data_IF_613797933473
#
_entry.id   IF_613797933473
#
_cell.length_a   1.000
_cell.length_b   1.000
_cell.length_c   1.000
_cell.angle_alpha   90.00
_cell.angle_beta   90.00
_cell.angle_gamma   90.00
#
_symmetry.space_group_name_H-M   'P 1'
#
loop_
_entity.id
_entity.type
_entity.pdbx_description
1 polymer ?
#
# COMPACT_ATOMS: atom_id res chain seq x y z
N UNK A 1 -6.60 26.55 -0.89
CA UNK A 1 -6.59 24.96 -0.66
C UNK A 1 -6.57 24.71 0.65
N UNK A 2 -5.42 24.87 1.53
CA UNK A 2 -5.91 24.60 3.17
C UNK A 2 -6.76 25.28 4.25
N UNK A 3 -7.61 26.31 3.68
CA UNK A 3 -8.64 26.74 4.49
C UNK A 3 -9.81 26.13 3.89
N UNK A 4 -10.26 25.99 2.40
CA UNK A 4 -10.81 25.03 1.98
C UNK A 4 -11.08 23.79 2.53
N UNK A 5 -10.13 22.54 2.56
CA UNK A 5 -9.96 21.95 3.82
C UNK A 5 -10.37 22.06 5.03
N UNK A 6 -10.10 22.99 5.71
CA UNK A 6 -10.05 23.27 7.06
C UNK A 6 -11.75 23.05 7.41
N UNK A 7 -12.20 23.84 6.57
CA UNK A 7 -13.49 24.70 6.48
C UNK A 7 -14.38 22.98 5.97
N UNK A 8 -14.52 21.99 4.82
CA UNK A 8 -14.62 20.64 4.90
C UNK A 8 -14.50 19.90 5.76
N UNK A 9 -13.80 19.93 6.88
CA UNK A 9 -13.05 18.94 7.72
C UNK A 9 -14.05 19.57 8.97
N UNK A 10 -14.00 20.91 9.15
CA UNK A 10 -14.73 21.29 10.54
C UNK A 10 -16.41 20.87 9.80
N UNK A 11 -17.21 21.23 8.62
CA UNK A 11 -18.23 20.95 8.84
C UNK A 11 -18.47 19.49 8.72
N UNK A 12 -17.73 18.59 7.91
CA UNK A 12 -17.75 17.11 8.29
C UNK A 12 -17.86 16.60 9.64
N UNK A 13 -16.99 17.57 10.92
CA UNK A 13 -16.75 17.13 12.57
C UNK A 13 -18.65 17.33 13.24
N UNK A 14 -18.73 18.35 12.59
CA UNK A 14 -20.41 19.08 13.05
C UNK A 14 -21.28 17.75 12.37
N UNK A 15 -21.23 17.58 11.56
CA UNK A 15 -22.45 16.70 10.78
C UNK A 15 -22.19 14.94 10.96
N UNK A 16 -21.11 14.78 10.80
CA UNK A 16 -20.33 13.42 11.10
C UNK A 16 -21.75 12.41 11.48
N UNK A 17 -22.13 12.57 13.06
CA UNK A 17 -23.30 11.88 13.87
C UNK A 17 -24.61 11.81 12.93
N UNK A 18 -24.54 12.77 12.64
CA UNK A 18 -26.51 12.73 11.77
C UNK A 18 -25.85 12.00 10.50
N UNK A 19 -24.81 12.10 9.77
CA UNK A 19 -24.58 11.41 8.60
C UNK A 19 -24.28 9.61 8.97
N UNK A 20 -23.73 8.94 9.90
CA UNK A 20 -24.08 8.18 10.45
C UNK A 20 -25.27 7.49 11.07
N UNK A 21 -26.11 8.42 11.39
CA UNK A 21 -27.72 7.79 11.90
C UNK A 21 -28.58 7.21 10.48
N UNK A 22 -27.69 7.62 9.24
CA UNK A 22 -28.63 7.04 7.89
C UNK A 22 -28.59 5.69 8.02
N UNK A 23 -29.39 5.31 7.48
CA UNK A 23 -29.53 3.22 7.12
C UNK A 23 -28.47 2.96 6.65
N UNK A 24 -28.18 3.48 5.59
CA UNK A 24 -27.37 3.15 4.50
C UNK A 24 -25.71 3.60 4.73
N UNK A 25 -25.74 4.55 5.24
CA UNK A 25 -24.42 4.81 5.02
C UNK A 25 -23.71 4.30 6.25
N UNK A 26 -22.15 4.25 6.36
CA UNK A 26 -21.20 3.60 6.77
C UNK A 26 -20.02 4.14 7.20
N UNK A 27 -19.60 4.91 6.70
CA UNK A 27 -18.50 6.03 6.85
C UNK A 27 -18.63 7.02 6.21
N UNK A 28 -17.98 8.23 7.11
CA UNK A 28 -18.00 9.65 6.04
C UNK A 28 -16.42 10.02 5.83
N UNK A 29 -16.16 11.14 5.50
CA UNK A 29 -14.87 11.65 4.40
C UNK A 29 -14.94 12.64 4.19
N UNK A 30 -13.01 13.06 3.69
CA UNK A 30 -13.36 14.81 2.97
C UNK A 30 -12.76 14.05 1.98
N UNK A 31 -12.93 14.26 0.43
CA UNK A 31 -12.79 13.84 -0.84
C UNK A 31 -13.02 14.70 -1.95
N UNK A 32 -12.94 14.64 -3.11
CA UNK A 32 -13.20 15.63 -4.43
C UNK A 32 -14.48 14.77 -5.05
N UNK A 33 -15.63 15.64 -5.02
CA UNK A 33 -16.77 14.86 -5.62
C UNK A 33 -16.24 13.98 -7.38
N UNK A 34 -17.05 13.23 -7.26
CA UNK A 34 -17.11 12.47 -8.38
C UNK A 34 -18.69 12.85 -8.90
N UNK A 35 -18.32 12.93 -10.29
CA UNK A 35 -19.70 13.25 -11.14
C UNK A 35 -19.41 12.12 -13.17
N UNK A 36 -20.62 11.48 -13.09
CA UNK A 36 -20.25 10.80 -14.22
C UNK A 36 -19.20 9.55 -14.04
N UNK A 37 -18.71 9.52 -13.43
CA UNK A 37 -17.54 8.23 -12.87
C UNK A 37 -15.95 9.33 -12.93
N UNK A 38 -15.85 10.75 -13.10
CA UNK A 38 -14.91 11.78 -12.89
C UNK A 38 -14.62 12.40 -11.92
N UNK A 39 -13.65 11.93 -11.32
CA UNK A 39 -12.60 13.15 -10.27
C UNK A 39 -13.24 14.33 -10.59
N UNK A 40 -13.90 15.25 -9.92
CA UNK A 40 -13.64 17.00 -10.38
C UNK A 40 -13.17 17.51 -9.64
N UNK A 41 -12.66 18.94 -9.64
CA UNK A 41 -11.58 19.84 -8.56
C UNK A 41 -12.32 20.12 -7.02
N UNK A 42 -13.54 19.82 -7.28
CA UNK A 42 -14.63 20.34 -5.80
C UNK A 42 -14.00 19.35 -5.15
N UNK A 43 -14.05 19.72 -3.98
CA UNK A 43 -14.22 19.04 -2.25
C UNK A 43 -14.87 19.08 -2.20
N UNK A 44 -15.11 18.38 -1.09
CA UNK A 44 -16.94 17.63 -0.89
C UNK A 44 -16.42 16.26 0.05
N UNK A 45 -18.01 16.16 1.07
CA UNK A 45 -18.31 15.15 2.11
C UNK A 45 -18.40 14.19 1.71
N UNK A 46 -18.20 13.16 1.78
CA UNK A 46 -18.06 11.79 0.94
C UNK A 46 -18.87 10.87 2.28
N UNK A 47 -20.13 10.38 1.86
CA UNK A 47 -20.62 9.37 1.88
C UNK A 47 -20.82 8.35 1.82
N UNK A 48 -19.93 6.89 2.49
CA UNK A 48 -19.65 5.66 1.63
C UNK A 48 -21.43 4.95 2.18
N UNK A 49 -21.36 4.50 1.60
CA UNK A 49 -22.30 3.46 1.44
C UNK A 49 -22.23 2.30 1.75
N UNK A 50 -23.64 1.25 1.98
CA UNK A 50 -23.16 -0.14 1.96
C UNK A 50 -23.71 -0.62 0.16
N UNK A 51 -25.04 0.10 -0.38
CA UNK A 51 -25.48 0.33 -1.59
C UNK A 51 -25.92 1.12 -1.66
N UNK A 52 -25.77 1.56 -2.97
CA UNK A 52 -26.94 2.96 -3.45
C UNK A 52 -28.29 2.69 -3.87
N UNK A 53 -28.88 2.96 -3.97
CA UNK A 53 -30.38 2.71 -3.58
C UNK A 53 -30.82 4.06 -4.18
N UNK A 54 -31.66 3.97 -5.87
CA UNK A 54 -32.02 5.37 -6.17
C UNK A 54 -32.98 5.86 -5.31
N UNK A 55 -32.58 7.51 -5.17
CA UNK A 55 -33.43 8.95 -4.57
C UNK A 55 -34.92 8.72 -4.32
N UNK A 56 -35.28 7.93 -4.65
CA UNK A 56 -37.18 7.69 -5.32
C UNK A 56 -37.22 6.70 -4.01
N UNK A 57 -36.61 5.80 -3.77
CA UNK A 57 -36.52 4.71 -3.08
C UNK A 57 -36.32 5.22 -1.41
N UNK A 58 -35.44 6.13 -1.12
CA UNK A 58 -35.13 6.14 0.12
C UNK A 58 -35.99 7.30 0.65
N UNK A 59 -36.24 7.06 1.65
CA UNK A 59 -37.66 7.61 2.91
C UNK A 59 -36.38 9.14 3.05
N UNK A 60 -36.77 10.29 3.27
CA UNK A 60 -36.00 12.02 3.16
C UNK A 60 -35.34 11.49 4.38
N UNK A 61 -35.39 10.76 5.70
CA UNK A 61 -34.89 11.08 6.67
C UNK A 61 -32.96 9.99 5.62
N UNK A 62 -32.83 9.12 5.25
CA UNK A 62 -32.01 7.92 5.02
C UNK A 62 -31.23 8.93 3.44
N UNK A 63 -32.04 9.99 3.15
CA UNK A 63 -31.73 10.84 1.55
C UNK A 63 -30.38 11.57 2.53
N UNK A 64 -29.02 11.58 1.72
CA UNK A 64 -28.01 12.11 2.11
C UNK A 64 -28.41 13.64 0.95
N UNK A 65 -28.21 14.73 1.93
CA UNK A 65 -28.52 15.92 1.71
C UNK A 65 -27.27 16.40 0.46
N UNK A 66 -27.60 17.23 -0.71
CA UNK A 66 -26.48 17.62 -1.82
C UNK A 66 -25.61 18.18 -1.39
N UNK A 67 -25.85 18.92 0.04
CA UNK A 67 -25.16 19.71 0.10
C UNK A 67 -25.00 19.78 1.81
N UNK A 68 -24.22 20.43 3.03
CA UNK A 68 -24.04 20.31 4.34
C UNK A 68 -23.37 21.59 4.18
N UNK A 69 -23.91 22.45 5.02
CA UNK A 69 -23.47 24.16 4.90
C UNK A 69 -22.92 24.65 3.94
N UNK A 70 -23.33 24.05 2.64
CA UNK A 70 -22.77 24.94 1.47
C UNK A 70 -21.42 24.00 0.75
N UNK A 71 -21.07 23.13 1.47
CA UNK A 71 -20.22 22.22 1.17
C UNK A 71 -20.98 20.89 0.55
N UNK A 72 -20.40 20.27 -1.05
CA UNK A 72 -21.04 19.33 -1.47
C UNK A 72 -20.91 17.97 -0.69
N UNK A 73 -21.88 17.02 -0.89
CA UNK A 73 -21.76 15.51 -0.84
C UNK A 73 -21.38 15.18 -1.86
N UNK A 74 -20.89 13.82 -1.74
CA UNK A 74 -20.81 12.90 -2.72
C UNK A 74 -21.55 11.62 -1.91
N UNK A 75 -21.69 10.73 -2.56
CA UNK A 75 -22.12 9.53 -2.05
C UNK A 75 -21.39 8.29 -2.69
N UNK A 76 -20.58 7.27 -2.41
CA UNK A 76 -19.62 6.75 -3.09
C UNK A 76 -19.96 5.09 -2.52
N UNK A 77 -20.67 4.26 -3.07
CA UNK A 77 -20.73 2.40 -2.83
C UNK A 77 -19.73 2.19 -2.52
N UNK A 78 -19.39 1.77 -1.32
CA UNK A 78 -18.31 1.01 -0.88
C UNK A 78 -18.16 -0.17 -0.18
N UNK A 79 -19.74 -0.81 -0.46
CA UNK A 79 -20.06 -2.86 -0.15
C UNK A 79 -19.88 -2.28 1.85
N UNK A 80 -20.09 -3.58 2.14
CA UNK A 80 -20.23 -3.60 3.69
C UNK A 80 -18.62 -3.46 4.45
N UNK A 81 -18.41 -2.61 5.00
CA UNK A 81 -17.30 -2.64 5.76
C UNK A 81 -16.66 -3.46 6.85
N UNK A 82 -15.93 -4.63 6.46
CA UNK A 82 -16.15 -5.94 7.68
C UNK A 82 -14.67 -6.00 8.03
N UNK A 83 -14.50 -5.39 9.87
CA UNK A 83 -13.13 -5.37 10.35
C UNK A 83 -12.81 -6.88 10.42
N UNK A 84 -11.30 -6.64 10.74
CA UNK A 84 -10.88 -8.38 11.08
C UNK A 84 -11.21 -9.57 10.17
N UNK A 85 -11.07 -9.25 8.69
CA UNK A 85 -10.99 -10.10 7.66
C UNK A 85 -9.46 -10.38 7.68
N UNK A 86 -9.79 -12.11 7.58
CA UNK A 86 -8.17 -12.62 7.63
C UNK A 86 -7.24 -11.94 6.56
N UNK A 87 -6.11 -11.15 6.99
CA UNK A 87 -4.82 -10.75 5.71
C UNK A 87 -4.10 -11.63 5.11
N UNK A 88 -4.18 -12.74 5.30
CA UNK A 88 -3.11 -13.89 4.83
C UNK A 88 -4.15 -14.99 4.09
N UNK A 89 -5.74 -15.02 3.64
CA UNK A 89 -5.89 -15.55 3.15
C UNK A 89 -5.41 -15.31 1.00
N UNK A 90 -6.15 -16.13 0.90
CA UNK A 90 -5.60 -15.94 -1.01
C UNK A 90 -7.63 -14.98 -1.51
N UNK A 91 -6.68 -14.06 -2.37
CA UNK A 91 -7.66 -13.13 -2.40
C UNK A 91 -7.90 -12.59 -4.04
N UNK A 92 -8.66 -12.69 -4.78
CA UNK A 92 -9.43 -12.50 -5.87
C UNK A 92 -10.14 -11.73 -6.41
N UNK A 93 -10.67 -10.55 -6.15
CA UNK A 93 -9.35 -9.64 -6.19
C UNK A 93 -8.61 -9.44 -5.31
N UNK A 94 -7.07 -8.95 -5.16
CA UNK A 94 -6.70 -8.60 -4.13
C UNK A 94 -6.73 -7.02 -3.12
N UNK A 95 -7.22 -6.65 -1.87
CA UNK A 95 -7.44 -5.76 -1.34
C UNK A 95 -6.45 -5.16 -1.17
N UNK A 96 -6.18 -3.96 -0.85
CA UNK A 96 -5.37 -3.36 0.16
C UNK A 96 -5.49 -3.82 1.61
N UNK A 97 -4.21 -4.13 1.83
CA UNK A 97 -4.25 -4.76 3.44
C UNK A 97 -4.01 -6.25 3.80
N UNK A 98 -3.55 -7.03 2.58
CA UNK A 98 -3.91 -8.41 2.33
C UNK A 98 -2.56 -8.72 2.27
N UNK A 99 -2.09 -10.16 2.83
CA UNK A 99 -0.36 -10.56 2.52
C UNK A 99 -0.10 -10.47 0.89
N UNK A 100 1.26 -10.06 1.15
CA UNK A 100 1.65 -10.40 -0.76
C UNK A 100 3.00 -10.73 -0.44
N UNK A 101 4.09 -10.78 -1.08
CA UNK A 101 5.19 -10.56 -1.34
C UNK A 101 6.31 -11.31 -2.44
N UNK A 102 7.38 -11.10 -2.76
CA UNK A 102 8.67 -11.57 -3.21
C UNK A 102 8.61 -12.72 -3.29
N UNK A 103 8.68 -13.72 -4.10
CA UNK A 103 8.78 -14.85 -3.87
C UNK A 103 9.89 -15.48 -2.85
N UNK A 104 10.91 -15.16 -2.71
CA UNK A 104 11.96 -15.53 -2.06
C UNK A 104 12.44 -14.77 -0.55
N UNK A 105 11.23 -13.87 -0.27
CA UNK A 105 11.05 -13.35 1.00
C UNK A 105 9.94 -14.14 2.09
N UNK A 106 9.72 -13.70 3.45
CA UNK A 106 8.41 -13.99 4.34
C UNK A 106 7.36 -13.73 3.60
N UNK A 107 6.82 -12.37 4.19
CA UNK A 107 5.34 -11.67 3.47
C UNK A 107 5.49 -9.95 4.21
N UNK A 108 4.96 -9.48 3.14
CA UNK A 108 4.89 -8.30 3.69
C UNK A 108 2.40 -7.71 3.23
N UNK A 109 2.61 -6.64 3.24
CA UNK A 109 1.18 -5.80 2.87
C UNK A 109 0.72 -5.86 1.91
N UNK A 110 -0.03 -5.97 0.97
CA UNK A 110 -0.57 -5.14 -0.10
C UNK A 110 -0.81 -3.81 0.18
N UNK A 111 0.01 -2.52 -0.12
CA UNK A 111 -0.23 -1.37 0.42
C UNK A 111 -1.23 -0.68 -0.14
N UNK A 112 -1.97 -0.10 -1.68
CA UNK A 112 -2.67 -0.10 -2.34
C UNK A 112 -2.45 -0.18 -3.65
N UNK A 113 -3.57 -0.05 -4.52
CA UNK A 113 -3.30 0.17 -5.85
C UNK A 113 -2.95 1.39 -6.58
N UNK A 114 -2.03 2.20 -6.98
CA UNK A 114 -1.71 3.31 -7.55
C UNK A 114 -2.14 3.39 -9.28
N UNK A 115 -2.08 4.45 -9.85
CA UNK A 115 -2.23 4.85 -11.54
C UNK A 115 -0.68 5.39 -11.78
N UNK A 116 0.32 4.35 -12.47
CA UNK A 116 1.30 4.86 -13.62
C UNK A 116 1.12 4.46 -15.24
N UNK A 117 0.89 5.82 -15.88
CA UNK A 117 1.00 5.23 -16.91
C UNK A 117 -0.40 5.22 -17.42
N UNK A 118 -1.77 5.38 -16.56
CA UNK A 118 -2.92 5.18 -16.88
C UNK A 118 -3.46 3.92 -16.46
N UNK A 119 -2.02 3.24 -16.76
CA UNK A 119 -2.63 1.69 -16.07
C UNK A 119 -2.93 1.46 -14.15
N UNK A 120 -3.49 0.37 -13.78
CA UNK A 120 -3.44 0.16 -12.64
C UNK A 120 -1.68 -0.46 -11.68
N UNK A 121 -0.92 -0.63 -10.96
CA UNK A 121 -0.07 -1.32 -10.37
C UNK A 121 -0.41 -1.50 -8.85
N UNK A 122 0.72 -2.54 -8.02
CA UNK A 122 0.28 -2.74 -6.76
C UNK A 122 2.19 -1.73 -6.08
N UNK A 123 1.03 -1.36 -5.33
CA UNK A 123 2.11 -0.54 -4.30
C UNK A 123 2.50 -1.20 -3.22
N UNK A 124 3.68 -1.33 -2.91
CA UNK A 124 4.03 -2.22 -1.57
C UNK A 124 5.98 -1.26 -1.55
N UNK A 125 6.15 -1.40 0.13
CA UNK A 125 7.71 -1.46 0.15
C UNK A 125 8.64 -2.19 -0.51
N UNK A 126 9.71 -1.91 -1.23
CA UNK A 126 10.84 -2.35 -1.48
C UNK A 126 11.50 -3.70 -0.98
N UNK A 127 11.62 -3.71 0.52
CA UNK A 127 11.71 -5.08 1.15
C UNK A 127 10.38 -5.85 0.57
N UNK A 128 9.26 -5.74 0.61
CA UNK A 128 8.04 -6.77 0.57
C UNK A 128 8.27 -7.05 -1.31
N UNK A 129 7.87 -6.77 -1.80
CA UNK A 129 7.91 -6.83 -3.32
C UNK A 129 9.22 -6.64 -4.30
N UNK A 130 10.72 -6.50 -3.76
CA UNK A 130 12.21 -6.31 -4.25
C UNK A 130 13.06 -6.91 -3.12
N UNK A 131 12.99 -7.85 -2.42
CA UNK A 131 13.55 -8.23 -1.50
C UNK A 131 15.12 -7.52 -1.03
N UNK A 132 14.38 -7.00 -1.08
CA UNK A 132 15.57 -5.30 -0.13
C UNK A 132 16.44 -5.32 -0.85
N UNK A 133 16.22 -4.47 -2.20
CA UNK A 133 17.06 -4.58 -3.55
C UNK A 133 17.98 -6.13 -4.22
N UNK A 134 17.21 -7.39 -3.44
CA UNK A 134 17.88 -8.66 -4.19
C UNK A 134 17.11 -8.93 -5.41
N UNK A 135 15.76 -8.06 -5.63
CA UNK A 135 15.08 -8.89 -7.33
C UNK A 135 15.13 -8.50 -8.32
N UNK A 136 15.42 -9.35 -9.19
CA UNK A 136 15.35 -8.64 -10.75
C UNK A 136 14.13 -8.14 -10.80
N UNK A 137 13.68 -6.86 -11.76
CA UNK A 137 12.73 -6.67 -12.65
C UNK A 137 12.16 -7.72 -13.48
N UNK A 138 10.94 -7.83 -13.33
CA UNK A 138 9.68 -9.26 -13.66
C UNK A 138 10.38 -10.47 -12.66
N UNK A 139 10.25 -10.05 -11.78
CA UNK A 139 10.50 -11.19 -10.59
C UNK A 139 8.80 -11.33 -10.25
N UNK A 140 8.16 -12.50 -9.96
CA UNK A 140 7.32 -13.08 -9.42
C UNK A 140 6.86 -12.52 -8.15
N UNK A 141 5.99 -11.84 -7.86
CA UNK A 141 5.36 -11.34 -6.68
C UNK A 141 3.94 -12.63 -6.56
N UNK A 142 3.65 -12.97 -5.26
CA UNK A 142 2.75 -13.94 -5.05
C UNK A 142 1.66 -13.17 -4.07
N UNK A 143 0.40 -13.73 -4.27
CA UNK A 143 -0.58 -13.06 -2.88
C UNK A 143 -1.48 -14.75 -2.93
N UNK A 144 -1.91 -14.98 -2.03
CA UNK A 144 -0.68 -14.42 -0.23
C UNK A 144 0.69 -14.20 -0.39
N UNK A 145 1.22 -13.68 0.40
CA UNK A 145 3.03 -14.05 0.50
C UNK A 145 3.62 -15.20 0.96
N UNK A 146 4.59 -15.61 0.67
CA UNK A 146 5.43 -16.97 1.01
C UNK A 146 5.40 -17.47 2.21
N UNK A 147 5.37 -16.65 3.53
CA UNK A 147 5.10 -17.45 4.64
C UNK A 147 3.57 -17.65 4.86
N UNK A 148 2.73 -17.12 4.52
CA UNK A 148 1.33 -16.98 4.40
C UNK A 148 0.95 -18.66 3.54
N UNK A 149 1.95 -18.63 3.23
CA UNK A 149 1.21 -20.52 2.61
C UNK A 149 0.74 -19.86 0.96
N UNK A 150 1.37 -18.72 0.40
CA UNK A 150 1.56 -18.78 -1.40
C UNK A 150 3.39 -19.35 -1.78
N UNK A 151 2.44 -19.55 -2.89
CA UNK A 151 3.22 -20.62 -3.75
C UNK A 151 3.48 -20.36 -5.01
N UNK A 152 4.75 -20.64 -6.01
CA UNK A 152 5.06 -20.32 -7.32
C UNK A 152 4.88 -21.56 -7.39
N UNK A 153 3.95 -21.64 -8.80
CA UNK A 153 3.49 -20.22 -9.79
C UNK A 153 1.91 -20.33 -9.48
N UNK A 154 1.38 -21.19 -8.64
CA UNK A 154 -0.56 -21.00 -8.53
C UNK A 154 -0.74 -19.80 -7.96
N UNK A 155 0.21 -18.94 -7.16
CA UNK A 155 -0.28 -17.67 -6.63
C UNK A 155 0.24 -16.41 -7.13
N UNK A 156 1.38 -16.81 -7.96
CA UNK A 156 1.82 -15.50 -8.77
C UNK A 156 0.76 -14.67 -9.08
N UNK A 157 0.79 -13.18 -8.79
CA UNK A 157 -0.21 -12.41 -8.86
C UNK A 157 0.38 -11.28 -10.37
N UNK A 158 1.44 -10.90 -9.96
CA UNK A 158 1.64 -9.47 -10.62
C UNK A 158 3.54 -10.35 -10.65
N UNK A 159 3.98 -9.21 -11.45
CA UNK A 159 5.65 -8.96 -12.05
C UNK A 159 6.34 -7.42 -11.41
N UNK A 160 7.44 -7.80 -10.88
CA UNK A 160 7.98 -6.62 -9.84
C UNK A 160 8.30 -5.50 -11.23
N UNK A 161 7.81 -4.12 -11.26
CA UNK A 161 7.98 -3.63 -12.52
C UNK A 161 9.06 -2.49 -11.88
N UNK A 162 9.22 -2.19 -11.06
CA UNK A 162 9.67 -1.13 -10.21
C UNK A 162 10.32 -0.86 -8.76
N UNK A 163 11.37 -0.78 -8.39
CA UNK A 163 11.79 -0.22 -6.99
C UNK A 163 12.92 0.70 -6.87
N UNK A 164 12.65 1.58 -5.76
CA UNK A 164 13.65 2.46 -5.09
C UNK A 164 14.59 2.23 -4.30
N UNK A 165 15.81 1.93 -4.78
CA UNK A 165 16.78 1.08 -3.80
C UNK A 165 17.16 1.80 -2.64
N UNK A 166 17.14 0.97 -1.75
CA UNK A 166 16.94 1.38 -0.28
C UNK A 166 18.22 1.11 0.38
N UNK A 167 19.33 2.12 1.57
CA UNK A 167 20.54 1.79 2.02
C UNK A 167 20.35 0.94 3.00
N UNK A 168 20.90 -0.35 3.18
CA UNK A 168 20.70 -1.42 4.67
C UNK A 168 21.84 -0.98 5.13
N UNK A 169 22.00 -0.58 6.31
CA UNK A 169 22.77 -0.10 7.33
C UNK A 169 23.35 -1.23 7.86
N UNK A 170 24.48 -1.92 8.06
CA UNK A 170 25.68 -3.10 8.28
C UNK A 170 25.46 -3.91 7.14
N UNK A 171 25.05 -3.30 5.79
CA UNK A 171 25.50 -4.17 4.58
C UNK A 171 27.16 -4.30 4.16
N UNK A 172 27.90 -5.45 3.48
CA UNK A 172 28.90 -5.05 3.20
C UNK A 172 29.00 -4.07 2.35
N UNK A 173 30.53 -3.66 2.36
CA UNK A 173 30.98 -2.54 2.49
C UNK A 173 31.54 -2.94 0.67
N UNK A 174 30.71 -1.87 -0.18
CA UNK A 174 31.80 -2.16 -1.86
C UNK A 174 33.03 -1.68 -1.72
N UNK A 175 33.81 -0.84 -0.55
CA UNK A 175 34.82 -0.36 -0.83
C UNK A 175 36.07 -1.23 -0.96
N UNK A 176 36.57 -1.42 -1.62
CA UNK A 176 37.59 -2.56 -2.43
C UNK A 176 38.93 -2.39 -1.09
N UNK A 177 38.72 -1.66 -0.31
CA UNK A 177 40.47 -0.95 0.34
C UNK A 177 39.89 -1.58 1.53
N UNK A 178 38.10 -1.05 2.70
CA UNK A 178 38.38 -2.02 3.48
C UNK A 178 38.14 -3.41 3.62
N UNK A 179 36.99 -3.96 2.52
CA UNK A 179 37.18 -5.33 2.21
C UNK A 179 38.61 -5.81 2.07
N UNK A 180 39.51 -5.19 1.42
CA UNK A 180 41.07 -5.77 1.50
C UNK A 180 41.70 -5.86 3.08
N UNK A 181 41.39 -4.84 3.29
CA UNK A 181 41.87 -4.94 5.15
C UNK A 181 41.03 -6.08 5.81
N UNK A 182 39.62 -5.74 5.49
CA UNK A 182 39.14 -7.05 6.60
C UNK A 182 39.64 -8.44 6.42
N UNK A 183 39.79 -8.56 4.70
CA UNK A 183 40.20 -9.86 4.12
C UNK A 183 41.76 -10.54 5.01
N UNK A 184 42.50 -9.51 5.01
CA UNK A 184 43.78 -9.84 5.21
C UNK A 184 43.77 -10.30 6.71
N UNK A 185 43.03 -9.11 7.69
CA UNK A 185 43.25 -9.65 9.27
C UNK A 185 42.75 -10.55 9.33
N UNK A 186 41.64 -11.24 8.68
CA UNK A 186 40.66 -12.40 8.68
C UNK A 186 41.68 -14.06 8.34
N UNK A 187 42.51 -13.65 7.51
CA UNK A 187 43.92 -14.27 6.87
C UNK A 187 44.83 -14.79 7.95
N UNK A 188 45.02 -13.56 8.73
CA UNK A 188 45.91 -13.62 9.80
C UNK A 188 45.06 -14.60 11.13
N UNK A 189 43.66 -13.46 11.46
CA UNK A 189 42.82 -14.79 12.38
C UNK A 189 42.55 -16.45 12.43
N UNK A 190 42.43 -16.38 10.91
CA UNK A 190 42.58 -17.71 10.81
C UNK A 190 43.74 -18.99 10.76
N UNK A 191 44.92 -17.85 10.55
CA UNK A 191 46.21 -18.72 11.05
C UNK A 191 46.13 -18.73 12.26
N UNK A 192 46.06 -17.94 13.22
CA UNK A 192 46.13 -18.30 14.99
C UNK A 192 44.50 -18.85 15.27
N UNK A 193 43.80 -19.72 14.67
CA UNK A 193 42.99 -20.71 14.52
C UNK A 193 41.53 -19.81 15.58
N UNK A 194 41.45 -19.06 15.13
CA UNK A 194 40.33 -17.81 15.36
C UNK A 194 39.04 -18.28 14.29
N UNK A 195 37.71 -18.28 14.82
CA UNK A 195 36.36 -18.53 14.13
C UNK A 195 35.67 -17.70 13.82
N UNK A 196 36.06 -15.92 14.17
CA UNK A 196 35.66 -14.89 14.06
C UNK A 196 36.57 -14.62 12.63
N UNK A 197 35.13 -13.94 12.07
CA UNK A 197 35.17 -13.30 10.65
C UNK A 197 34.93 -11.55 10.75
N UNK A 198 36.04 -10.56 10.88
CA UNK A 198 35.28 -9.27 10.58
C UNK A 198 34.98 -9.12 8.74
N UNK A 199 34.41 -8.34 8.79
CA UNK A 199 33.42 -7.41 7.79
C UNK A 199 33.91 -6.04 7.91
N UNK A 200 34.20 -5.81 6.57
CA UNK A 200 33.76 -4.46 6.03
C UNK A 200 31.93 -4.04 5.90
N UNK A 201 31.65 -3.17 6.84
CA UNK A 201 30.14 -2.70 6.95
C UNK A 201 29.84 -1.30 6.19
N UNK A 202 29.29 -0.76 5.49
CA UNK A 202 29.13 0.70 5.64
C UNK A 202 28.08 1.26 6.54
N UNK A 203 28.94 2.37 6.91
CA UNK A 203 28.14 2.83 8.32
C UNK A 203 27.41 4.15 7.95
N UNK A 204 27.55 4.54 6.55
CA UNK A 204 26.83 5.62 6.02
C UNK A 204 25.17 5.41 6.01
N UNK A 205 24.20 5.82 6.97
CA UNK A 205 23.08 5.95 6.52
C UNK A 205 23.02 7.31 6.22
N UNK A 206 22.60 6.94 4.62
CA UNK A 206 21.97 8.07 3.56
C UNK A 206 20.26 7.29 4.27
N UNK A 207 19.81 8.79 4.61
CA UNK A 207 18.14 8.32 5.49
C UNK A 207 17.69 7.97 3.59
N UNK A 208 16.86 6.45 4.29
CA UNK A 208 15.81 6.19 3.02
C UNK A 208 14.85 6.72 3.07
N UNK A 209 14.49 7.67 2.61
CA UNK A 209 13.43 8.76 2.27
C UNK A 209 12.00 7.92 2.33
N UNK A 210 12.32 7.00 1.23
CA UNK A 210 11.41 6.31 0.53
C UNK A 210 11.82 4.96 0.59
N UNK A 211 10.81 3.64 1.10
CA UNK A 211 11.35 2.23 0.73
C UNK A 211 9.62 2.30 0.21
N UNK A 212 10.10 1.65 -1.17
CA UNK A 212 8.70 1.81 -2.34
C UNK A 212 9.05 0.40 -3.25
N UNK A 213 7.64 -0.19 -3.83
CA UNK A 213 8.10 -1.01 -5.29
C UNK A 213 6.48 -0.79 -5.53
N UNK A 214 6.44 -1.21 -6.92
CA UNK A 214 5.30 -1.63 -7.44
C UNK A 214 5.96 -2.48 -8.44
N UNK A 215 4.55 -3.33 -8.32
CA UNK A 215 4.23 -4.81 -9.33
C UNK A 215 2.91 -5.01 -10.47
N UNK A 216 3.34 -4.87 -11.28
CA UNK A 216 2.61 -4.63 -12.64
C UNK A 216 1.73 -6.24 -12.46
N UNK A 217 0.21 -6.47 -12.22
CA UNK A 217 -0.87 -7.26 -12.23
C UNK A 217 -0.67 -8.34 -13.56
N UNK A 218 -0.69 -9.49 -13.50
CA UNK A 218 -0.69 -10.40 -14.44
C UNK A 218 -2.16 -9.96 -15.60
N UNK A 219 -3.28 -10.05 -14.63
CA UNK A 219 -4.55 -9.82 -14.82
C UNK A 219 -4.84 -8.52 -14.09
N UNK A 220 -5.47 -7.59 -14.77
CA UNK A 220 -5.85 -6.64 -14.26
C UNK A 220 -7.53 -6.74 -13.15
N UNK A 221 -8.24 -7.72 -13.41
CA UNK A 221 -8.90 -8.41 -12.62
C UNK A 221 -8.41 -9.03 -11.26
N UNK A 222 -7.14 -9.32 -10.82
CA UNK A 222 -7.36 -10.32 -10.16
C UNK A 222 -6.66 -9.19 -8.78
N UNK A 223 -6.77 -7.74 -8.91
CA UNK A 223 -6.47 -6.64 -8.15
C UNK A 223 -7.08 -5.78 -7.83
#
# INVERSE_FOLDING_TARGET
MAQELTTVKKTLKNHCIQLLDRTNVIATGVGYKITGGQKTSALSIVCSVSKKVVASQLSGTDLVPATLDGIPTDVIETGVIRALQSPTEKYRPAPGGVSIGHRDITAGTLGCLVKKGGRSVILSNNHVLANSNAAEIGDPILQPGPHDGGRYPEDHIADLEQFVPINIIGAPSDCPTATGIASFLNGIARLLGSSVQLQAIDQQATENLVDAAIARPLNPEDV
#
